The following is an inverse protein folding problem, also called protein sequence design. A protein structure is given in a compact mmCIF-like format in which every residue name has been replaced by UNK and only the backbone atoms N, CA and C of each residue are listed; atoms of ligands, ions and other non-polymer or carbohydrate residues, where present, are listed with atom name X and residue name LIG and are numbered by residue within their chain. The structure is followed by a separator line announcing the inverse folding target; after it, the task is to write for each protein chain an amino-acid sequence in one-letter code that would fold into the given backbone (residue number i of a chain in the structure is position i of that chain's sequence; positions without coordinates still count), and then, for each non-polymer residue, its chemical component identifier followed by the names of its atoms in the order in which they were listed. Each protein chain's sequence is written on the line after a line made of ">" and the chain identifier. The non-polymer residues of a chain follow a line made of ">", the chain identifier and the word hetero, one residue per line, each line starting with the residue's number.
data_IF_469691576229
#
_entry.id   IF_469691576229
#
_cell.length_a   1.000
_cell.length_b   1.000
_cell.length_c   1.000
_cell.angle_alpha   90.00
_cell.angle_beta   90.00
_cell.angle_gamma   90.00
#
_symmetry.space_group_name_H-M   'P 1'
#
loop_
_entity.id
_entity.type
_entity.pdbx_description
1 polymer ?
#
# COMPACT_ATOMS: atom_id res chain seq x y z
N UNK A 1 12.82 14.79 7.53
CA UNK A 1 13.35 16.22 8.55
C UNK A 1 12.85 17.51 7.88
N UNK A 2 12.29 18.08 7.89
CA UNK A 2 11.89 18.95 7.22
C UNK A 2 12.62 20.00 6.20
N UNK A 3 12.44 20.02 5.20
CA UNK A 3 13.48 21.16 4.51
C UNK A 3 13.48 22.56 4.86
N UNK A 4 14.25 23.70 4.58
CA UNK A 4 13.93 24.81 4.59
C UNK A 4 13.10 25.73 4.24
N UNK A 5 12.65 25.21 2.89
CA UNK A 5 11.59 25.55 2.45
C UNK A 5 10.42 24.98 2.66
N UNK A 6 9.72 24.83 3.67
CA UNK A 6 8.35 24.20 4.11
C UNK A 6 7.82 22.99 3.49
N UNK A 7 8.58 22.56 2.50
CA UNK A 7 8.24 21.23 2.34
C UNK A 7 8.66 19.70 2.63
N UNK A 8 7.40 19.25 3.12
CA UNK A 8 8.28 18.01 3.79
C UNK A 8 8.75 16.57 2.89
N UNK A 9 9.94 16.41 3.63
CA UNK A 9 11.21 15.42 3.01
C UNK A 9 11.34 14.24 3.94
N UNK A 10 11.48 13.37 3.17
CA UNK A 10 12.12 12.09 3.90
C UNK A 10 13.62 12.14 3.48
N UNK A 11 14.30 12.59 3.94
CA UNK A 11 15.81 12.21 3.39
C UNK A 11 16.45 12.92 2.28
N UNK A 12 15.36 13.99 1.91
CA UNK A 12 15.72 14.71 0.78
C UNK A 12 14.61 14.20 -0.64
N UNK A 13 13.58 12.76 -0.38
CA UNK A 13 12.56 12.15 -1.41
C UNK A 13 11.15 12.82 -0.64
N UNK A 14 10.60 13.06 -1.51
CA UNK A 14 9.37 13.69 -1.54
C UNK A 14 8.26 12.37 -0.88
N UNK A 15 7.12 12.66 -0.41
CA UNK A 15 6.59 12.29 0.15
C UNK A 15 5.47 11.17 -0.80
N UNK A 16 5.32 10.29 -1.04
CA UNK A 16 4.64 8.89 -1.71
C UNK A 16 3.53 9.53 -1.87
N UNK A 17 2.41 9.76 -0.19
CA UNK A 17 1.23 10.40 -0.34
C UNK A 17 1.56 11.59 0.38
N UNK A 18 0.78 12.71 -0.22
CA UNK A 18 0.59 14.32 0.71
C UNK A 18 -0.41 14.19 0.91
N UNK A 19 -1.61 14.22 1.99
CA UNK A 19 -2.91 14.27 2.07
C UNK A 19 -3.16 15.04 3.33
N UNK A 20 -3.86 16.48 3.32
CA UNK A 20 -3.86 17.03 4.30
C UNK A 20 -2.95 16.94 5.18
N UNK A 21 -2.45 16.51 6.27
CA UNK A 21 -1.58 17.01 7.31
C UNK A 21 -0.44 15.30 7.54
N UNK A 22 -1.24 14.30 6.79
CA UNK A 22 -0.20 12.85 6.43
C UNK A 22 0.35 12.95 5.58
N UNK A 23 2.08 12.64 5.68
CA UNK A 23 2.67 12.68 4.46
C UNK A 23 3.20 11.09 5.09
N UNK A 24 3.45 10.25 3.63
CA UNK A 24 3.99 9.23 3.81
C UNK A 24 5.39 8.57 2.90
N UNK A 25 6.38 8.54 2.74
CA UNK A 25 7.48 8.29 2.14
C UNK A 25 7.13 7.14 1.35
N UNK A 26 7.99 7.24 -0.05
CA UNK A 26 8.28 5.66 -0.47
C UNK A 26 9.03 4.63 0.53
N UNK A 27 9.32 3.31 0.14
CA UNK A 27 9.82 2.73 0.88
C UNK A 27 11.60 3.02 0.72
N UNK A 28 12.52 3.47 1.28
CA UNK A 28 14.05 4.20 1.46
C UNK A 28 14.59 3.27 2.73
N UNK A 29 15.45 2.53 1.98
CA UNK A 29 16.34 1.46 2.64
C UNK A 29 15.36 0.43 3.59
N UNK A 30 14.64 -0.19 2.96
CA UNK A 30 13.34 -0.96 3.52
C UNK A 30 12.60 -0.60 4.77
N UNK A 31 12.46 0.77 5.21
CA UNK A 31 12.08 1.47 6.02
C UNK A 31 10.67 2.95 4.82
N UNK A 32 9.46 2.80 5.84
CA UNK A 32 8.67 3.90 5.53
C UNK A 32 8.68 4.48 6.71
N UNK A 33 7.96 5.73 6.30
CA UNK A 33 8.89 6.93 6.97
C UNK A 33 7.58 7.82 6.91
N UNK A 34 6.31 8.47 7.88
CA UNK A 34 5.37 8.72 8.16
C UNK A 34 5.60 9.69 9.39
N UNK A 35 4.75 10.89 8.77
CA UNK A 35 4.91 12.19 9.70
C UNK A 35 3.60 12.82 9.18
N UNK A 36 3.08 13.19 11.05
CA UNK A 36 1.48 14.19 10.97
C UNK A 36 1.86 15.53 11.39
N UNK A 37 2.00 16.34 10.38
CA UNK A 37 2.30 17.65 10.85
C UNK A 37 1.73 18.85 11.71
N UNK A 38 0.41 18.20 11.69
CA UNK A 38 -0.86 19.09 12.92
C UNK A 38 -0.75 18.17 14.67
N UNK A 39 0.54 17.31 14.66
CA UNK A 39 0.70 16.74 16.17
C UNK A 39 2.15 16.56 16.06
N UNK A 40 3.12 16.80 15.00
CA UNK A 40 4.33 16.64 15.68
C UNK A 40 4.91 15.23 15.73
N UNK A 41 4.23 14.16 15.11
CA UNK A 41 4.13 12.64 15.48
C UNK A 41 4.92 12.54 13.81
N UNK A 42 6.23 11.60 13.99
CA UNK A 42 6.80 11.43 13.48
C UNK A 42 7.55 9.35 13.90
N UNK A 43 7.43 8.68 12.88
CA UNK A 43 7.13 7.46 12.55
C UNK A 43 7.98 6.77 12.04
N UNK A 44 8.86 5.73 12.25
CA UNK A 44 9.55 4.79 11.22
C UNK A 44 9.52 3.43 11.26
N UNK A 45 9.08 2.87 10.37
CA UNK A 45 8.14 1.30 10.56
C UNK A 45 9.39 0.76 9.34
N UNK A 46 9.68 -0.70 9.39
CA UNK A 46 9.92 -1.87 8.84
C UNK A 46 8.75 -2.47 7.77
N UNK A 47 9.45 -2.76 6.83
CA UNK A 47 8.04 -3.57 5.95
C UNK A 47 6.71 -4.56 6.65
N UNK A 48 7.66 -5.29 7.84
CA UNK A 48 6.96 -5.80 8.57
C UNK A 48 6.01 -5.42 9.32
N UNK A 49 6.78 -4.25 10.20
CA UNK A 49 5.93 -3.48 11.16
C UNK A 49 4.78 -2.55 10.64
N UNK A 50 4.95 -2.02 9.53
CA UNK A 50 3.79 -1.64 8.31
C UNK A 50 2.69 -2.40 7.88
N UNK A 51 3.38 -3.55 7.33
CA UNK A 51 1.83 -4.23 7.37
C UNK A 51 1.25 -4.76 8.56
N UNK A 52 1.89 -4.91 9.69
CA UNK A 52 0.82 -5.09 10.55
C UNK A 52 0.18 -4.34 11.62
N UNK A 53 0.18 -2.83 11.20
CA UNK A 53 -0.12 -1.52 11.57
C UNK A 53 -1.24 -1.21 10.26
N UNK A 54 -1.02 -2.15 8.77
CA UNK A 54 -2.13 -1.93 7.72
C UNK A 54 -2.98 -3.17 8.67
N UNK A 55 -3.11 -3.74 8.75
CA UNK A 55 -3.87 -4.95 9.44
C UNK A 55 -4.47 -4.47 10.32
N UNK A 56 -4.23 -3.57 11.76
CA UNK A 56 -4.85 -3.14 12.84
C UNK A 56 -5.85 -1.57 12.26
N UNK A 57 -5.96 -1.18 10.91
CA UNK A 57 -6.62 -0.39 9.98
C UNK A 57 -7.89 -1.16 10.58
N UNK A 58 -9.30 0.17 10.43
CA UNK A 58 -10.36 -0.17 10.33
C UNK A 58 -10.56 -0.34 8.20
N UNK A 59 -10.75 -1.31 7.96
CA UNK A 59 -9.95 -1.37 6.66
C UNK A 59 -11.36 -1.95 6.20
N UNK A 60 -12.11 -1.67 5.08
CA UNK A 60 -13.48 -2.24 4.16
C UNK A 60 -13.34 -2.89 2.92
N UNK A 61 -13.45 -4.27 3.11
CA UNK A 61 -13.14 -4.85 1.75
C UNK A 61 -14.35 -4.65 0.38
N UNK A 62 -13.53 -3.91 -0.57
CA UNK A 62 -14.48 -3.87 -1.57
C UNK A 62 -14.63 -5.23 -2.57
N UNK A 63 -16.01 -5.31 -2.92
CA UNK A 63 -16.48 -6.39 -3.93
C UNK A 63 -15.83 -6.55 -5.24
N UNK A 64 -14.91 -7.95 -5.70
CA UNK A 64 -15.03 -7.81 -7.09
C UNK A 64 -16.69 -7.96 -7.73
N UNK A 65 -16.87 -7.14 -9.14
CA UNK A 65 -17.47 -6.88 -9.57
C UNK A 65 -17.17 -7.48 -11.21
N UNK A 66 -16.26 -7.69 -11.75
CA UNK A 66 -15.83 -8.15 -12.62
C UNK A 66 -13.98 -8.96 -12.31
N UNK A 67 -13.90 -10.24 -12.81
CA UNK A 67 -12.45 -10.40 -13.24
C UNK A 67 -12.66 -11.13 -14.49
N UNK A 68 -11.46 -10.84 -15.11
CA UNK A 68 -10.64 -11.42 -15.80
C UNK A 68 -9.36 -11.70 -16.63
N UNK A 69 -8.75 -13.13 -16.30
CA UNK A 69 -7.65 -13.49 -16.58
C UNK A 69 -7.10 -13.98 -17.73
N UNK A 70 -6.28 -13.35 -18.62
CA UNK A 70 -5.48 -13.77 -19.93
C UNK A 70 -4.07 -13.81 -19.68
N UNK A 71 -3.66 -15.19 -20.48
CA UNK A 71 -2.43 -15.75 -20.42
C UNK A 71 -1.71 -14.61 -21.95
N UNK A 72 -0.83 -13.96 -21.69
CA UNK A 72 -0.48 -13.10 -23.07
C UNK A 72 1.52 -13.96 -22.68
N UNK A 73 1.96 -13.42 -23.79
CA UNK A 73 3.56 -13.24 -24.44
C UNK A 73 4.35 -13.27 -23.16
N UNK A 74 3.94 -11.74 -22.09
CA UNK A 74 4.28 -11.29 -20.91
C UNK A 74 4.13 -11.52 -19.88
N UNK A 75 3.08 -12.09 -19.66
CA UNK A 75 2.64 -12.92 -18.35
C UNK A 75 1.27 -13.10 -18.15
N UNK A 76 1.28 -13.22 -17.20
CA UNK A 76 -0.56 -13.53 -16.75
C UNK A 76 -0.96 -12.03 -16.45
N UNK A 77 -2.15 -11.96 -16.66
CA UNK A 77 -2.80 -10.68 -16.76
C UNK A 77 -4.02 -10.86 -16.12
N UNK A 78 -4.15 -9.91 -14.76
CA UNK A 78 -5.46 -10.29 -14.31
C UNK A 78 -6.08 -8.64 -14.44
N UNK A 79 -7.38 -8.17 -15.30
CA UNK A 79 -8.10 -7.28 -14.79
C UNK A 79 -8.90 -7.11 -14.42
N UNK A 80 -8.92 -6.83 -12.84
CA UNK A 80 -10.39 -6.90 -11.67
C UNK A 80 -10.88 -5.65 -11.74
N UNK A 81 -12.47 -5.60 -11.82
CA UNK A 81 -13.36 -4.05 -11.32
C UNK A 81 -13.75 -4.37 -10.11
N UNK A 82 -13.83 -3.69 -9.07
CA UNK A 82 -13.92 -3.39 -7.83
C UNK A 82 -15.57 -2.86 -7.51
N UNK A 83 -16.38 -2.99 -6.54
CA UNK A 83 -16.83 -1.66 -6.32
C UNK A 83 -16.30 -0.13 -6.39
N UNK A 84 -17.84 1.09 -6.26
CA UNK A 84 -16.51 1.98 -7.05
C UNK A 84 -16.19 2.47 -8.07
N UNK A 85 -15.98 1.22 -9.35
CA UNK A 85 -15.52 1.24 -10.62
C UNK A 85 -14.23 2.00 -10.41
N UNK A 86 -13.60 0.86 -9.38
CA UNK A 86 -12.11 1.07 -9.30
C UNK A 86 -11.51 -0.51 -9.81
N UNK A 87 -11.01 0.33 -10.95
CA UNK A 87 -9.92 -1.24 -12.01
C UNK A 87 -8.96 -1.02 -11.70
N UNK A 88 -8.20 -2.26 -11.02
CA UNK A 88 -6.98 -2.73 -11.12
C UNK A 88 -6.43 -4.08 -12.05
N UNK A 89 -5.65 -3.78 -12.53
CA UNK A 89 -4.45 -4.41 -13.84
C UNK A 89 -3.82 -4.76 -12.92
N UNK A 90 -3.55 -6.16 -12.93
CA UNK A 90 -2.36 -7.15 -12.67
C UNK A 90 -2.03 -7.97 -13.53
N UNK A 91 -0.39 -7.49 -13.94
CA UNK A 91 0.59 -8.40 -14.84
C UNK A 91 1.34 -9.23 -13.94
N UNK A 92 1.72 -10.58 -13.84
CA UNK A 92 3.07 -11.35 -13.52
C UNK A 92 3.62 -11.41 -14.51
N UNK A 93 4.65 -11.21 -14.80
CA UNK A 93 5.68 -10.72 -15.86
C UNK A 93 6.66 -12.04 -15.72
N UNK A 94 7.10 -13.07 -16.62
CA UNK A 94 7.02 -14.28 -17.04
C UNK A 94 8.85 -14.03 -16.54
N UNK A 95 9.05 -12.89 -17.53
CA UNK A 95 10.90 -12.95 -17.87
C UNK A 95 11.36 -12.25 -16.57
N UNK A 96 10.88 -11.23 -15.86
CA UNK A 96 11.45 -10.53 -14.65
C UNK A 96 11.14 -11.05 -13.16
N UNK A 97 10.15 -12.13 -12.95
CA UNK A 97 9.83 -12.77 -11.99
C UNK A 97 9.37 -11.19 -11.13
N UNK A 98 8.32 -10.36 -11.55
CA UNK A 98 7.91 -9.04 -10.81
C UNK A 98 5.94 -9.60 -11.07
N UNK A 99 5.84 -8.47 -9.71
CA UNK A 99 4.03 -8.46 -10.20
C UNK A 99 4.29 -6.87 -10.49
N UNK A 100 3.45 -6.61 -11.67
CA UNK A 100 3.22 -5.13 -12.21
C UNK A 100 1.77 -4.56 -11.72
N UNK A 101 1.26 -3.61 -11.38
CA UNK A 101 0.21 -3.22 -10.96
C UNK A 101 -0.43 -1.56 -11.36
N UNK A 102 -1.51 -1.51 -11.76
CA UNK A 102 -2.05 -0.09 -12.40
C UNK A 102 -3.20 -0.13 -11.67
N UNK A 103 -3.72 0.93 -10.73
CA UNK A 103 -4.74 1.18 -10.28
C UNK A 103 -5.64 2.30 -10.67
N UNK A 104 -6.53 2.02 -11.39
CA UNK A 104 -7.26 3.05 -12.49
C UNK A 104 -6.00 3.53 -13.54
N UNK A 105 -5.40 3.06 -14.24
CA UNK A 105 -4.35 3.60 -15.15
C UNK A 105 -2.90 3.76 -14.57
N UNK A 106 -2.98 4.35 -12.97
CA UNK A 106 -2.22 4.51 -12.57
C UNK A 106 -1.40 3.74 -11.59
N UNK A 107 0.06 3.82 -11.47
CA UNK A 107 1.04 3.30 -10.79
C UNK A 107 0.37 3.37 -8.74
N UNK A 108 0.81 2.16 -8.24
CA UNK A 108 0.55 2.41 -6.60
C UNK A 108 1.67 3.34 -6.71
N UNK A 109 1.44 4.23 -5.33
CA UNK A 109 1.95 5.49 -4.92
C UNK A 109 3.48 4.56 -3.95
N UNK A 110 3.10 3.28 -3.19
CA UNK A 110 3.96 2.57 -2.54
C UNK A 110 3.77 1.13 -3.03
N UNK A 111 4.22 0.14 -3.32
CA UNK A 111 4.27 -1.00 -3.93
C UNK A 111 5.62 -2.20 -2.91
N UNK A 112 5.64 -3.20 -2.65
CA UNK A 112 6.14 -4.19 -2.49
C UNK A 112 5.74 -5.47 -2.65
N UNK A 113 6.97 -6.57 -2.95
CA UNK A 113 6.58 -8.00 -3.56
C UNK A 113 7.17 -8.20 -4.54
N UNK A 114 6.93 -9.39 -5.63
CA UNK A 114 6.28 -10.11 -4.82
C UNK A 114 7.29 -11.19 -3.94
N UNK A 115 6.49 -10.72 -2.31
CA UNK A 115 7.12 -12.61 -1.51
C UNK A 115 6.86 -13.48 -1.55
N UNK A 116 7.79 -14.62 -1.98
CA UNK A 116 7.35 -16.05 -2.01
C UNK A 116 7.70 -16.58 -0.43
N UNK A 117 6.57 -17.17 -0.38
CA UNK A 117 7.02 -18.90 1.07
C UNK A 117 6.45 -19.97 0.10
N UNK A 118 7.58 -20.66 -0.53
CA UNK A 118 7.12 -21.95 -1.37
C UNK A 118 6.29 -21.15 -2.49
N UNK A 119 5.51 -21.74 -3.17
CA UNK A 119 4.59 -21.58 -4.51
C UNK A 119 3.52 -20.42 -4.02
N UNK A 120 3.61 -19.88 -2.69
CA UNK A 120 2.92 -18.74 -2.55
C UNK A 120 3.57 -17.67 -2.17
N UNK A 121 3.25 -16.41 -3.47
CA UNK A 121 3.74 -15.55 -3.31
C UNK A 121 2.86 -14.17 -2.98
N UNK A 122 3.02 -13.28 -2.15
CA UNK A 122 2.27 -12.22 -1.49
C UNK A 122 2.91 -11.18 -2.49
N UNK A 123 1.86 -9.87 -3.05
CA UNK A 123 2.11 -8.99 -3.42
C UNK A 123 1.03 -7.33 -2.50
N UNK A 124 1.19 -6.76 -2.67
CA UNK A 124 0.74 -5.57 -1.96
C UNK A 124 1.11 -4.48 -2.86
N UNK A 125 0.42 -3.46 -2.63
CA UNK A 125 -0.32 -1.91 -3.19
C UNK A 125 -0.89 -1.16 -2.49
N UNK A 126 -0.13 0.19 -2.36
CA UNK A 126 -0.98 1.40 -1.47
C UNK A 126 -1.01 2.30 -2.96
N UNK A 127 -2.49 2.98 -3.01
CA UNK A 127 -2.95 3.97 -3.99
C UNK A 127 -3.73 5.15 -2.91
N UNK A 128 -3.06 6.57 -3.19
CA UNK A 128 -4.56 7.04 -2.86
C UNK A 128 -5.46 8.01 -3.64
N UNK A 129 -7.00 7.82 -3.90
CA UNK A 129 -7.38 7.53 -4.74
C UNK A 129 -8.56 8.34 -4.55
N UNK A 130 -9.44 9.77 -5.06
CA UNK A 130 -10.50 9.90 -4.44
C UNK A 130 -10.95 10.63 -3.00
N UNK A 131 -9.24 10.66 -2.51
CA UNK A 131 -9.36 11.06 -1.22
C UNK A 131 -9.34 9.87 -0.03
N UNK A 132 -9.51 8.83 -0.70
CA UNK A 132 -9.69 7.11 0.35
C UNK A 132 -8.20 6.60 -0.06
N UNK A 133 -7.51 5.93 0.85
CA UNK A 133 -6.32 4.69 0.64
C UNK A 133 -6.74 3.51 0.39
N UNK A 134 -6.26 2.99 -0.80
CA UNK A 134 -6.84 2.16 -1.42
C UNK A 134 -5.35 0.52 -0.90
N UNK A 135 -5.81 0.01 -0.48
CA UNK A 135 -4.80 -1.18 -0.08
C UNK A 135 -5.00 -2.54 -0.43
N UNK A 136 -4.36 -2.98 -2.17
CA UNK A 136 -4.44 -3.63 -3.08
C UNK A 136 -3.08 -5.18 -2.69
N UNK A 137 -4.11 -5.95 -2.25
CA UNK A 137 -3.58 -7.22 -1.98
C UNK A 137 -3.45 -8.38 -3.19
N UNK A 138 -2.52 -9.44 -3.77
CA UNK A 138 -2.85 -9.88 -4.78
C UNK A 138 -2.06 -11.07 -4.17
N UNK A 139 -2.66 -12.22 -3.70
CA UNK A 139 -1.59 -13.88 -3.56
C UNK A 139 -1.75 -14.61 -4.42
N UNK A 140 -0.67 -15.30 -5.00
CA UNK A 140 -0.28 -15.55 -6.31
C UNK A 140 0.06 -17.19 -5.75
N UNK A 141 -0.22 -17.64 -6.44
CA UNK A 141 -0.13 -19.29 -6.24
C UNK A 141 0.13 -20.20 -7.45
N UNK A 142 0.46 -21.14 -7.80
CA UNK A 142 0.62 -21.88 -9.28
C UNK A 142 -0.49 -21.96 -10.08
N UNK A 143 -1.55 -21.84 -9.18
CA UNK A 143 -3.01 -22.39 -10.18
C UNK A 143 -3.97 -20.84 -10.24
N UNK A 144 -3.40 -19.69 -9.24
CA UNK A 144 -4.72 -18.85 -9.13
C UNK A 144 -3.56 -17.71 -8.58
N UNK A 145 -4.40 -16.18 -9.25
CA UNK A 145 -4.21 -14.97 -8.66
C UNK A 145 -5.14 -14.40 -7.71
N UNK A 146 -5.14 -14.25 -6.76
CA UNK A 146 -6.33 -13.87 -5.58
C UNK A 146 -6.11 -12.35 -5.27
N UNK A 147 -6.92 -11.48 -5.57
CA UNK A 147 -7.13 -9.95 -5.48
C UNK A 147 -7.76 -9.75 -4.08
N UNK A 148 -7.49 -8.76 -3.40
CA UNK A 148 -8.34 -8.37 -2.50
C UNK A 148 -8.03 -6.88 -2.47
N UNK A 149 -8.83 -6.17 -2.58
CA UNK A 149 -8.86 -4.46 -2.56
C UNK A 149 -9.44 -4.13 -1.13
N UNK A 150 -9.07 -3.33 -0.02
CA UNK A 150 -9.56 -2.84 0.69
C UNK A 150 -9.28 -0.99 0.38
N UNK A 151 -10.56 -0.41 1.19
CA UNK A 151 -10.48 0.87 1.06
C UNK A 151 -10.61 1.26 2.60
N UNK A 152 -9.92 2.51 3.13
CA UNK A 152 -10.11 3.54 4.41
C UNK A 152 -10.05 4.94 3.76
N UNK A 153 -10.56 5.45 5.00
CA UNK A 153 -10.22 6.83 5.56
C UNK A 153 -8.86 7.37 5.51
N UNK A 154 -8.23 8.31 5.00
CA UNK A 154 -6.94 8.84 5.59
C UNK A 154 -7.15 8.97 7.50
N UNK A 155 -8.49 9.34 7.16
CA UNK A 155 -8.71 9.88 9.25
C UNK A 155 -8.24 8.02 10.14
N UNK A 156 -8.38 6.95 9.25
CA UNK A 156 -8.74 6.08 10.27
C UNK A 156 -7.15 5.20 10.29
N UNK A 157 -6.20 5.55 9.47
CA UNK A 157 -4.77 5.33 9.17
C UNK A 157 -4.67 6.58 10.73
N UNK A 158 -4.54 7.94 10.23
CA UNK A 158 -3.71 8.46 11.07
C UNK A 158 -4.54 8.41 12.66
N UNK A 159 -5.78 7.99 12.64
CA UNK A 159 -6.02 7.26 14.19
C UNK A 159 -4.85 5.86 15.12
N UNK A 160 -5.00 5.07 13.86
CA UNK A 160 -4.27 4.18 14.32
C UNK A 160 -2.96 4.46 14.31
N UNK A 161 -2.56 4.98 13.73
CA UNK A 161 -0.75 5.76 13.86
C UNK A 161 -0.66 6.38 15.15
N UNK A 162 -1.13 7.11 15.82
CA UNK A 162 -1.59 7.67 17.14
C UNK A 162 -1.62 6.65 18.11
N UNK A 163 -2.83 6.07 18.07
CA UNK A 163 -2.51 4.52 19.26
C UNK A 163 -1.38 3.85 19.32
N UNK A 164 -0.74 3.71 17.59
CA UNK A 164 0.44 3.34 17.81
C UNK A 164 1.89 3.76 18.59
N UNK A 165 1.75 4.84 18.45
CA UNK A 165 2.59 5.88 18.77
C UNK A 165 2.46 5.77 20.18
N UNK A 166 1.58 6.10 20.84
CA UNK A 166 1.09 5.99 22.67
C UNK A 166 1.46 4.77 22.85
N UNK A 167 0.77 3.12 22.32
CA UNK A 167 1.88 2.39 22.67
C UNK A 167 2.85 2.41 22.62
N UNK A 168 3.85 2.11 21.75
CA UNK A 168 4.92 2.35 22.00
C UNK A 168 6.05 3.36 22.95
N UNK A 169 5.42 4.60 23.24
CA UNK A 169 6.30 5.32 24.23
C UNK A 169 5.46 5.05 25.51
N UNK A 170 4.56 4.03 25.74
CA UNK A 170 3.86 3.62 27.13
C UNK A 170 4.34 2.55 27.26
N UNK A 171 5.31 1.91 26.54
CA UNK A 171 5.58 0.70 26.82
C UNK A 171 4.73 -0.96 27.25
N UNK A 172 3.69 -0.54 26.82
CA UNK A 172 2.35 -1.38 27.39
C UNK A 172 2.43 -2.65 26.82
N UNK A 173 3.28 -3.61 27.09
CA UNK A 173 3.40 -5.23 26.76
C UNK A 173 2.21 -5.89 27.64
#
# INVERSE_FOLDING_TARGET
>A
MISKEGEVTFNGVKPAIAQGELYISPFINDKIYIYIDGRDIFLEFTYSEFLRMMHSIKLQQLKILKKETRYTELGIVTDTLFEGSIKIVTLLDWGVQNVLVTIDEQKPVIEYGPYCDYENCSYFALALQRGELLYYKVRINENEMDSTLYSSTPLNLVNELIFYALYQKLKLF
#
